data_IF_039174564844
#
_entry.id   IF_039174564844
#
_cell.length_a   1.000
_cell.length_b   1.000
_cell.length_c   1.000
_cell.angle_alpha   90.00
_cell.angle_beta   90.00
_cell.angle_gamma   90.00
#
_symmetry.space_group_name_H-M   'P 1'
#
loop_
_entity.id
_entity.type
_entity.pdbx_description
1 polymer ?
#
# COMPACT_ATOMS: atom_id res chain seq x y z
N UNK A 1 -35.07 2.39 11.36
CA UNK A 1 -33.97 1.34 11.27
C UNK A 1 -32.99 2.23 10.29
N UNK A 2 -31.46 2.43 11.56
CA UNK A 2 -30.64 2.79 10.66
C UNK A 2 -30.03 1.64 10.02
N UNK A 3 -29.18 1.79 8.48
CA UNK A 3 -28.77 0.45 7.70
C UNK A 3 -28.01 -0.13 8.64
N UNK A 4 -27.50 -1.10 8.94
CA UNK A 4 -26.91 -1.79 9.45
C UNK A 4 -25.46 -1.96 8.60
N UNK A 5 -24.53 -0.77 9.10
CA UNK A 5 -23.18 -0.21 8.24
C UNK A 5 -22.37 -1.81 8.74
N UNK A 6 -21.52 -2.51 7.95
CA UNK A 6 -20.39 -3.43 7.99
C UNK A 6 -19.70 -2.91 7.62
N UNK A 7 -18.65 -3.29 8.17
CA UNK A 7 -17.20 -2.86 8.08
C UNK A 7 -16.42 -3.87 7.36
N UNK A 8 -15.64 -4.42 6.23
CA UNK A 8 -14.68 -5.37 6.13
C UNK A 8 -13.08 -4.05 5.86
N UNK A 9 -12.37 -5.24 6.62
CA UNK A 9 -11.16 -4.53 6.44
C UNK A 9 -10.11 -5.70 6.09
N UNK A 10 -9.47 -5.42 5.39
CA UNK A 10 -8.12 -5.78 4.36
C UNK A 10 -7.09 -5.02 4.57
N UNK A 11 -6.15 -5.74 4.72
CA UNK A 11 -4.37 -6.15 5.55
C UNK A 11 -3.44 -5.10 4.67
N UNK A 12 -3.03 -3.87 4.64
CA UNK A 12 -2.18 -3.70 3.27
C UNK A 12 -0.52 -4.39 4.69
N UNK A 13 0.48 -3.43 3.74
CA UNK A 13 1.92 -4.15 3.81
C UNK A 13 2.36 -3.03 4.92
N UNK A 14 1.40 -1.96 5.66
CA UNK A 14 1.63 -0.53 6.43
C UNK A 14 1.39 -1.14 7.56
N UNK A 15 0.64 -2.12 7.80
CA UNK A 15 -0.83 -2.31 8.47
C UNK A 15 -0.41 -3.63 9.49
N UNK A 16 0.31 -4.40 9.08
CA UNK A 16 0.62 -5.87 9.52
C UNK A 16 -0.18 -6.41 10.78
N UNK A 17 0.30 -5.43 11.51
CA UNK A 17 -0.16 -5.70 12.89
C UNK A 17 -1.16 -6.21 13.46
N UNK A 18 -2.57 -5.36 12.57
CA UNK A 18 -3.87 -6.13 12.34
C UNK A 18 -4.18 -7.27 11.98
N UNK A 19 -2.91 -8.34 12.02
CA UNK A 19 -2.71 -9.61 11.78
C UNK A 19 -2.97 -9.85 13.49
N UNK A 20 -2.66 -9.71 14.03
CA UNK A 20 -2.90 -10.19 15.75
C UNK A 20 -4.42 -10.25 16.20
N UNK A 21 -4.38 -11.27 16.56
CA UNK A 21 -5.99 -10.92 16.72
C UNK A 21 -6.65 -10.46 17.84
N UNK A 22 -5.82 -10.31 19.45
CA UNK A 22 -5.95 -9.23 19.90
C UNK A 22 -6.01 -8.05 20.37
N UNK A 23 -5.39 -6.99 18.86
CA UNK A 23 -5.13 -6.23 17.76
C UNK A 23 -6.70 -5.88 17.31
N UNK A 24 -7.07 -6.88 16.27
CA UNK A 24 -8.59 -6.84 15.97
C UNK A 24 -9.65 -6.95 16.92
N UNK A 25 -9.27 -7.53 18.06
CA UNK A 25 -10.16 -8.00 19.54
C UNK A 25 -10.22 -5.73 19.85
N UNK A 26 -9.25 -5.63 20.74
CA UNK A 26 -9.01 -4.25 20.67
C UNK A 26 -9.37 -3.03 20.04
N UNK A 27 -9.54 -3.22 18.43
CA UNK A 27 -10.15 -2.26 17.52
C UNK A 27 -11.41 -2.05 17.81
N UNK A 28 -12.06 -3.91 17.72
CA UNK A 28 -13.69 -3.64 17.76
C UNK A 28 -14.05 -3.20 18.45
N UNK A 29 -13.35 -3.19 19.68
CA UNK A 29 -13.93 -2.87 21.16
C UNK A 29 -13.90 -1.31 21.57
N UNK A 30 -12.39 -0.59 21.16
CA UNK A 30 -12.31 0.79 20.29
C UNK A 30 -13.34 1.51 20.08
N UNK A 31 -13.99 0.77 18.77
CA UNK A 31 -14.52 1.47 18.09
C UNK A 31 -16.02 1.28 17.77
N UNK A 32 -16.34 0.35 19.06
CA UNK A 32 -17.96 -0.42 19.44
C UNK A 32 -18.64 -0.51 18.02
N UNK A 33 -17.82 -1.24 17.45
CA UNK A 33 -18.34 -1.87 16.00
C UNK A 33 -17.36 -3.10 15.76
N UNK A 34 -18.54 -4.48 15.15
CA UNK A 34 -17.92 -5.40 14.17
C UNK A 34 -17.38 -5.31 13.35
N UNK A 35 -15.95 -5.56 13.01
CA UNK A 35 -15.62 -5.19 11.74
C UNK A 35 -15.04 -6.55 11.42
N UNK A 36 -15.56 -7.42 10.21
CA UNK A 36 -14.84 -8.27 9.43
C UNK A 36 -13.38 -8.39 8.56
N UNK A 37 -12.30 -8.66 9.37
CA UNK A 37 -10.93 -9.39 9.13
C UNK A 37 -10.72 -9.86 7.86
N UNK A 38 -11.22 -9.49 6.85
CA UNK A 38 -10.73 -10.69 5.86
C UNK A 38 -9.04 -11.04 5.25
N UNK A 39 -8.27 -10.66 5.87
CA UNK A 39 -7.07 -10.75 6.02
C UNK A 39 -6.34 -10.69 4.35
N UNK A 40 -5.72 -10.81 3.52
CA UNK A 40 -5.22 -10.17 2.52
C UNK A 40 -6.10 -9.86 1.19
N UNK A 41 -7.41 -10.31 0.89
CA UNK A 41 -8.28 -10.55 -0.06
C UNK A 41 -9.80 -10.38 0.38
N UNK A 42 -10.51 -10.06 -0.42
CA UNK A 42 -12.01 -10.19 -0.05
C UNK A 42 -12.73 -10.00 -1.37
N UNK A 43 -13.55 -11.16 -1.48
CA UNK A 43 -14.32 -11.71 -3.24
C UNK A 43 -15.87 -11.22 -2.90
N UNK A 44 -16.43 -10.82 -3.57
CA UNK A 44 -18.38 -11.16 -3.50
C UNK A 44 -18.51 -10.67 -4.92
N UNK A 45 -19.27 -11.37 -5.47
CA UNK A 45 -20.09 -11.26 -6.54
C UNK A 45 -18.98 -10.95 -7.70
N UNK A 46 -18.02 -11.81 -8.05
CA UNK A 46 -16.91 -11.47 -8.49
C UNK A 46 -16.39 -10.64 -9.06
N UNK A 47 -16.41 -9.16 -7.54
CA UNK A 47 -15.80 -8.53 -7.40
C UNK A 47 -14.17 -8.67 -6.60
N UNK A 48 -12.99 -8.87 -7.03
CA UNK A 48 -11.94 -9.31 -5.99
C UNK A 48 -11.23 -8.12 -5.41
N UNK A 49 -10.77 -7.86 -4.60
CA UNK A 49 -10.78 -6.44 -3.60
C UNK A 49 -9.45 -7.16 -2.75
N UNK A 50 -8.56 -6.40 -3.07
CA UNK A 50 -6.71 -6.48 -2.30
C UNK A 50 -6.23 -5.10 -2.36
N UNK A 51 -5.33 -4.92 -1.22
CA UNK A 51 -4.18 -3.99 -1.11
C UNK A 51 -3.30 -4.30 -2.44
N UNK A 52 -2.77 -5.39 -3.22
CA UNK A 52 -1.94 -5.13 -4.28
C UNK A 52 -0.66 -5.34 -3.40
N UNK A 53 0.02 -5.52 -2.37
CA UNK A 53 1.18 -5.39 -2.39
C UNK A 53 1.68 -7.10 -2.14
N UNK A 54 0.44 -8.28 -2.27
CA UNK A 54 1.43 -9.28 -2.44
C UNK A 54 1.45 -9.62 -3.76
N UNK A 55 1.53 -8.87 -4.51
CA UNK A 55 2.36 -8.77 -6.24
C UNK A 55 3.81 -8.43 -5.97
N UNK A 56 3.77 -7.19 -5.30
CA UNK A 56 5.41 -6.99 -5.21
C UNK A 56 6.41 -7.70 -4.53
N UNK A 57 7.27 -8.36 -4.84
CA UNK A 57 8.69 -9.33 -4.00
C UNK A 57 8.89 -8.72 -3.08
N UNK A 58 9.22 -8.00 -2.53
CA UNK A 58 9.38 -7.25 -1.16
C UNK A 58 8.30 -6.87 -0.12
N UNK A 59 7.26 -6.89 -0.40
CA UNK A 59 6.49 -6.72 0.17
C UNK A 59 5.07 -7.71 0.45
N UNK A 60 5.33 -8.78 -0.50
CA UNK A 60 4.67 -9.92 -0.04
C UNK A 60 4.93 -10.32 1.07
N UNK A 61 3.90 -10.78 1.92
CA UNK A 61 3.83 -12.07 3.29
C UNK A 61 3.79 -13.54 2.66
N UNK A 62 4.29 -14.13 3.31
CA UNK A 62 4.18 -15.49 3.38
C UNK A 62 3.13 -16.34 3.74
N UNK A 63 1.43 -15.94 3.21
CA UNK A 63 0.44 -16.37 3.98
C UNK A 63 0.15 -17.91 5.02
N UNK A 64 1.19 -18.86 4.51
CA UNK A 64 1.38 -20.13 5.54
C UNK A 64 2.56 -19.88 6.57
N UNK A 65 3.13 -18.97 6.64
CA UNK A 65 4.08 -18.66 7.90
C UNK A 65 4.19 -17.16 7.95
N UNK A 66 3.22 -16.52 8.24
CA UNK A 66 2.67 -15.20 8.98
C UNK A 66 3.42 -15.13 9.98
N UNK A 67 3.58 -15.79 10.96
CA UNK A 67 4.29 -15.49 12.61
C UNK A 67 5.28 -16.66 12.24
N UNK A 68 6.29 -16.29 13.42
CA UNK A 68 7.49 -17.41 13.49
C UNK A 68 7.86 -16.91 15.15
N UNK A 69 9.10 -17.87 15.32
CA UNK A 69 9.47 -17.37 16.66
C UNK A 69 11.10 -16.53 16.54
N UNK A 70 11.55 -15.80 17.68
CA UNK A 70 12.52 -14.85 17.16
C UNK A 70 13.49 -15.74 18.52
N UNK A 71 14.42 -14.99 18.69
CA UNK A 71 15.82 -15.93 19.17
C UNK A 71 15.61 -16.62 20.88
N UNK A 72 14.39 -15.32 21.49
CA UNK A 72 13.71 -15.69 22.31
C UNK A 72 13.31 -16.51 22.63
N UNK A 73 12.05 -16.79 21.49
CA UNK A 73 11.30 -18.12 21.79
C UNK A 73 10.04 -17.04 21.56
N UNK A 74 9.67 -15.77 21.45
CA UNK A 74 8.37 -15.20 21.25
C UNK A 74 8.08 -14.93 20.15
N UNK A 75 6.76 -15.74 20.12
CA UNK A 75 5.74 -15.15 18.97
C UNK A 75 5.93 -13.75 18.17
N UNK A 76 6.43 -13.28 16.72
CA UNK A 76 6.43 -12.65 16.13
C UNK A 76 6.04 -12.40 15.14
N UNK A 77 5.64 -11.17 13.77
CA UNK A 77 5.06 -11.33 12.63
C UNK A 77 6.41 -11.74 11.64
N UNK A 78 6.35 -13.01 10.74
CA UNK A 78 7.07 -12.66 9.57
C UNK A 78 7.14 -11.74 8.23
N UNK A 79 7.59 -10.56 9.12
CA UNK A 79 7.38 -9.27 8.01
C UNK A 79 8.36 -9.35 6.76
N UNK A 80 7.66 -9.30 5.42
CA UNK A 80 8.31 -9.30 4.33
C UNK A 80 9.49 -7.56 4.43
N UNK A 81 10.69 -8.15 3.64
CA UNK A 81 11.61 -7.00 3.46
C UNK A 81 11.30 -5.50 3.90
N UNK A 82 10.15 -5.33 2.71
CA UNK A 82 10.06 -4.25 2.44
C UNK A 82 9.12 -3.65 3.75
N UNK A 83 8.54 -4.42 4.82
CA UNK A 83 7.78 -3.61 6.14
C UNK A 83 9.15 -3.42 7.04
N UNK A 84 10.43 -3.78 6.92
CA UNK A 84 11.21 -4.02 7.93
C UNK A 84 11.91 -2.73 7.19
N UNK A 85 12.42 -2.42 5.83
CA UNK A 85 12.68 -1.29 5.39
C UNK A 85 12.37 -0.01 5.93
N UNK A 86 10.76 -0.39 5.82
CA UNK A 86 9.89 0.92 6.34
C UNK A 86 10.20 1.39 7.97
N UNK A 87 10.45 0.09 8.74
CA UNK A 87 10.39 -0.06 9.86
C UNK A 87 12.02 0.83 10.28
N UNK A 88 12.97 -0.20 9.59
CA UNK A 88 14.60 0.71 10.35
C UNK A 88 14.86 1.74 9.52
N UNK A 89 14.51 2.14 8.18
CA UNK A 89 15.00 3.24 7.64
C UNK A 89 13.87 4.61 7.41
N UNK A 90 13.00 4.21 6.73
CA UNK A 90 11.78 4.92 6.50
C UNK A 90 11.61 5.93 7.85
N UNK A 91 10.93 4.93 8.51
CA UNK A 91 10.37 6.04 10.39
C UNK A 91 11.36 6.62 10.46
N UNK A 92 12.22 6.49 10.85
CA UNK A 92 13.90 6.85 11.61
C UNK A 92 14.05 8.25 10.64
N UNK A 93 14.40 8.22 9.15
CA UNK A 93 14.34 9.21 8.34
C UNK A 93 12.52 9.94 8.24
N UNK A 94 11.54 9.55 8.42
CA UNK A 94 10.67 10.76 8.35
C UNK A 94 10.39 11.59 9.43
N UNK A 95 10.84 11.00 11.20
CA UNK A 95 11.00 11.89 11.82
C UNK A 95 11.83 13.09 11.90
N UNK A 96 12.77 13.20 10.97
CA UNK A 96 13.60 14.35 10.58
C UNK A 96 12.96 15.19 9.60
N UNK A 97 12.36 14.78 8.55
CA UNK A 97 11.71 14.81 7.48
C UNK A 97 10.18 14.06 7.27
N UNK A 98 9.42 14.99 7.52
CA UNK A 98 8.04 14.39 7.55
C UNK A 98 7.57 14.20 6.12
N UNK A 99 7.95 14.55 5.45
CA UNK A 99 6.76 14.38 4.25
C UNK A 99 7.91 13.69 3.44
N UNK A 100 8.82 12.66 3.84
CA UNK A 100 10.12 11.86 2.52
C UNK A 100 8.93 10.87 2.31
N UNK A 101 8.20 10.18 2.41
CA UNK A 101 7.06 9.12 2.17
C UNK A 101 6.65 9.58 0.93
N UNK A 102 6.04 11.28 1.20
CA UNK A 102 5.20 11.33 -0.33
C UNK A 102 5.93 12.19 -1.06
N UNK A 103 6.97 11.92 -1.03
CA UNK A 103 8.04 12.51 -2.63
C UNK A 103 8.12 11.64 -3.09
N UNK A 104 7.75 11.90 -4.48
CA UNK A 104 8.17 11.12 -5.78
C UNK A 104 8.84 11.64 -6.67
N UNK A 105 9.86 11.17 -7.62
CA UNK A 105 10.54 10.10 -7.48
C UNK A 105 11.45 9.66 -6.03
N UNK A 106 10.98 9.16 -5.27
CA UNK A 106 12.07 9.08 -3.89
C UNK A 106 13.90 9.00 -4.21
N UNK A 107 14.09 8.08 -4.93
CA UNK A 107 15.23 8.02 -5.34
C UNK A 107 16.31 9.93 -6.02
N UNK A 108 15.50 10.11 -6.81
CA UNK A 108 15.43 12.06 -7.03
C UNK A 108 15.54 12.58 -5.86
N UNK A 109 14.73 12.53 -4.64
CA UNK A 109 14.51 13.38 -3.44
C UNK A 109 15.89 13.42 -3.15
N UNK A 110 16.92 11.77 -2.71
CA UNK A 110 17.68 11.85 -2.29
C UNK A 110 18.91 12.11 -2.71
N UNK A 111 19.12 12.07 -4.26
CA UNK A 111 20.20 12.84 -4.80
C UNK A 111 20.14 14.23 -4.56
N UNK A 112 18.97 15.07 -5.08
CA UNK A 112 18.93 16.86 -4.53
C UNK A 112 18.96 16.82 -3.21
N UNK A 113 19.10 15.71 -2.21
CA UNK A 113 19.30 15.90 -0.64
C UNK A 113 20.42 15.81 -1.13
N UNK A 114 21.35 15.20 -1.31
CA UNK A 114 23.09 15.72 -1.45
C UNK A 114 23.56 16.83 -1.82
N UNK A 115 22.96 17.75 -3.03
CA UNK A 115 23.47 18.74 -3.59
C UNK A 115 22.86 20.34 -2.79
N UNK A 116 21.56 19.93 -1.99
CA UNK A 116 20.96 21.08 -1.43
C UNK A 116 20.61 21.13 -0.18
N UNK A 117 20.88 20.02 0.58
CA UNK A 117 20.92 20.11 2.11
C UNK A 117 21.92 18.37 2.53
N UNK A 118 23.31 18.36 2.70
CA UNK A 118 23.79 17.43 2.39
C UNK A 118 24.40 17.44 3.84
N UNK A 119 23.98 17.73 4.89
CA UNK A 119 23.66 17.14 6.48
C UNK A 119 22.29 16.89 6.30
N UNK A 120 21.53 16.33 5.97
CA UNK A 120 20.55 15.43 5.91
C UNK A 120 20.74 14.14 4.76
N UNK A 121 20.94 14.61 3.48
CA UNK A 121 21.14 13.62 2.18
C UNK A 121 22.58 12.81 2.77
N UNK A 122 23.55 13.15 3.09
CA UNK A 122 24.77 11.65 3.35
C UNK A 122 24.60 11.46 4.42
N UNK A 123 23.71 11.90 5.87
CA UNK A 123 23.23 10.30 7.04
C UNK A 123 22.39 9.73 6.11
N UNK A 124 21.32 10.45 5.43
CA UNK A 124 20.49 9.14 4.89
C UNK A 124 20.77 8.42 4.03
N UNK A 125 21.75 8.74 2.97
CA UNK A 125 22.12 7.49 2.17
C UNK A 125 22.86 6.70 2.73
N UNK A 126 24.14 7.12 3.32
CA UNK A 126 24.70 6.36 4.22
C UNK A 126 23.52 5.00 5.37
N UNK A 127 22.69 5.72 5.98
CA UNK A 127 21.42 4.97 6.75
C UNK A 127 21.38 3.83 5.90
N UNK A 128 20.76 3.93 4.53
CA UNK A 128 20.37 3.30 3.07
C UNK A 128 21.08 2.02 3.15
N UNK A 129 22.10 2.50 2.74
CA UNK A 129 23.71 1.61 2.17
C UNK A 129 23.86 0.82 3.75
N UNK A 130 24.22 0.92 4.67
CA UNK A 130 24.29 0.71 5.50
C UNK A 130 23.72 -0.42 6.06
N UNK A 131 22.10 -0.09 5.65
CA UNK A 131 21.08 -0.85 5.90
C UNK A 131 20.63 -2.15 4.96
N UNK A 132 21.39 -1.84 3.60
CA UNK A 132 21.89 -2.79 2.63
C UNK A 132 22.53 -3.91 2.47
N UNK A 133 23.74 -3.46 3.51
CA UNK A 133 24.95 -3.95 3.81
C UNK A 133 24.55 -4.92 4.57
N UNK A 134 24.04 -4.57 5.89
CA UNK A 134 23.09 -5.62 6.79
C UNK A 134 22.13 -6.80 6.08
N UNK A 135 21.45 -6.36 5.72
CA UNK A 135 20.31 -7.31 5.23
C UNK A 135 21.27 -8.31 4.43
N UNK A 136 22.52 -7.76 3.46
CA UNK A 136 22.72 -8.69 2.31
C UNK A 136 23.85 -9.56 3.65
N UNK A 137 24.56 -9.28 4.67
CA UNK A 137 25.24 -10.07 5.49
C UNK A 137 24.03 -11.20 6.36
N UNK A 138 22.59 -10.86 6.41
CA UNK A 138 22.12 -11.12 6.93
C UNK A 138 21.54 -12.23 5.62
N UNK A 139 21.03 -12.23 4.82
CA UNK A 139 20.55 -13.25 3.51
C UNK A 139 21.71 -14.18 3.38
N UNK A 140 23.22 -13.91 3.38
CA UNK A 140 24.60 -14.47 3.24
C UNK A 140 24.45 -15.51 4.26
N UNK A 141 23.98 -15.79 5.47
CA UNK A 141 23.78 -17.09 5.85
C UNK A 141 22.26 -17.93 5.30
N UNK A 142 21.09 -17.61 5.11
CA UNK A 142 20.48 -18.29 3.91
C UNK A 142 20.57 -18.38 2.59
N UNK A 143 20.87 -19.51 2.33
CA UNK A 143 21.00 -19.56 0.97
C UNK A 143 20.12 -19.41 -0.38
N UNK A 144 19.82 -17.81 -0.12
CA UNK A 144 18.49 -18.12 -1.13
C UNK A 144 19.06 -16.48 -1.88
N UNK A 145 19.83 -16.76 -3.20
CA UNK A 145 20.17 -15.84 -3.90
C UNK A 145 18.72 -14.92 -4.82
N UNK A 146 17.26 -15.47 -4.47
CA UNK A 146 16.39 -14.88 -4.89
C UNK A 146 15.95 -14.12 -4.01
N UNK A 147 16.10 -13.99 -2.73
CA UNK A 147 15.72 -13.02 -1.74
C UNK A 147 16.64 -11.43 -2.28
N UNK A 148 17.93 -11.67 -1.97
CA UNK A 148 18.69 -10.30 -2.70
C UNK A 148 18.33 -9.85 -4.09
N UNK A 149 17.80 -10.35 -5.08
CA UNK A 149 16.50 -9.88 -6.03
C UNK A 149 15.80 -9.31 -5.69
N UNK A 150 14.77 -9.48 -4.26
CA UNK A 150 14.00 -9.24 -4.23
C UNK A 150 13.67 -7.77 -3.36
N UNK A 151 15.30 -7.19 -2.87
CA UNK A 151 15.42 -6.68 -2.21
C UNK A 151 15.84 -5.24 -2.95
N UNK A 152 16.80 -5.43 -4.32
CA UNK A 152 17.30 -4.24 -5.06
C UNK A 152 15.64 -4.33 -5.92
N UNK A 153 14.83 -5.11 -6.26
CA UNK A 153 13.55 -4.38 -7.00
C UNK A 153 12.46 -3.37 -6.05
N UNK A 154 13.22 -3.28 -4.92
CA UNK A 154 12.53 -1.92 -4.57
C UNK A 154 12.98 -1.03 -4.86
N UNK A 155 14.42 -0.84 -5.08
CA UNK A 155 14.77 0.75 -5.78
C UNK A 155 14.27 1.28 -7.13
N UNK A 156 13.36 -0.44 -8.01
CA UNK A 156 12.99 -0.43 -9.12
C UNK A 156 11.80 0.29 -8.89
N UNK A 157 11.04 0.70 -9.99
CA UNK A 157 9.50 1.73 -10.24
C UNK A 157 8.91 0.26 -9.83
N UNK A 158 7.82 0.66 -9.09
CA UNK A 158 6.57 -0.09 -8.43
C UNK A 158 6.12 -1.12 -9.46
N UNK A 159 5.73 -2.11 -9.01
CA UNK A 159 5.64 -3.04 -10.13
C UNK A 159 4.06 -2.70 -10.59
N UNK A 160 3.78 -3.11 -11.71
CA UNK A 160 2.25 -2.70 -12.85
C UNK A 160 1.67 -3.53 -12.59
N UNK A 161 0.52 -3.51 -11.36
CA UNK A 161 -0.56 -4.11 -10.69
C UNK A 161 -1.48 -4.69 -12.12
N UNK A 162 -1.46 -3.98 -12.83
CA UNK A 162 -2.04 -4.00 -13.80
C UNK A 162 -2.41 -5.60 -14.48
N UNK A 163 -0.63 -5.81 -14.44
CA UNK A 163 -0.66 -7.13 -14.96
C UNK A 163 -1.26 -8.64 -14.53
N UNK A 164 -0.97 -8.11 -12.87
CA UNK A 164 -1.55 -9.19 -11.67
C UNK A 164 -2.83 -9.10 -11.62
N UNK A 165 -3.40 -8.15 -12.00
CA UNK A 165 -5.08 -7.81 -12.26
C UNK A 165 -5.80 -8.95 -13.13
N UNK A 166 -4.95 -8.79 -14.73
CA UNK A 166 -5.59 -9.21 -15.52
C UNK A 166 -4.99 -11.16 -15.25
N UNK A 167 -4.56 -11.41 -14.69
CA UNK A 167 -4.27 -12.64 -13.94
C UNK A 167 -5.46 -13.37 -13.61
N UNK A 168 -5.58 -12.37 -12.35
CA UNK A 168 -6.89 -12.70 -11.67
C UNK A 168 -8.48 -12.89 -12.68
N UNK A 169 -8.67 -11.29 -13.57
CA UNK A 169 -9.36 -10.82 -13.84
C UNK A 169 -9.83 -12.84 -16.01
N UNK A 170 -8.53 -13.31 -15.54
CA UNK A 170 -8.60 -14.53 -16.37
C UNK A 170 -9.74 -15.67 -15.53
N UNK A 171 -9.61 -15.63 -14.28
CA UNK A 171 -10.01 -16.48 -13.72
C UNK A 171 -11.54 -16.94 -14.20
N UNK A 172 -12.30 -17.93 -13.98
CA UNK A 172 -13.40 -17.69 -14.07
C UNK A 172 -14.67 -17.05 -12.60
N UNK A 173 -15.60 -16.79 -12.98
CA UNK A 173 -16.13 -15.65 -11.93
C UNK A 173 -16.01 -14.10 -11.55
N UNK A 174 -14.24 -13.73 -12.18
CA UNK A 174 -14.20 -12.75 -11.99
C UNK A 174 -14.10 -12.08 -13.23
N UNK A 175 -14.66 -11.09 -13.05
CA UNK A 175 -15.10 -9.60 -13.55
C UNK A 175 -14.50 -8.22 -13.18
N UNK A 176 -14.18 -8.12 -11.98
CA UNK A 176 -13.26 -6.50 -11.50
C UNK A 176 -12.41 -6.78 -10.62
N UNK A 177 -11.62 -6.54 -10.33
CA UNK A 177 -10.37 -5.78 -9.18
C UNK A 177 -9.73 -5.16 -8.91
N UNK A 178 -10.35 -4.71 -7.79
CA UNK A 178 -10.13 -3.48 -6.98
C UNK A 178 -8.46 -3.43 -5.96
N UNK A 179 -7.19 -2.69 -6.45
CA UNK A 179 -6.12 -2.52 -5.70
C UNK A 179 -5.90 -1.19 -5.47
N UNK A 180 -5.03 -1.30 -4.27
CA UNK A 180 -4.36 0.25 -3.74
C UNK A 180 -2.44 0.14 -4.22
N UNK A 181 -1.82 0.54 -3.11
CA UNK A 181 -0.60 0.30 -3.26
C UNK A 181 0.10 0.82 -3.79
N UNK A 182 0.05 1.16 -5.15
CA UNK A 182 1.18 1.89 -5.83
C UNK A 182 0.96 3.41 -5.84
N UNK A 183 -0.23 3.71 -5.36
CA UNK A 183 -0.50 5.03 -5.18
C UNK A 183 -1.23 5.82 -6.43
N UNK A 184 -1.28 5.23 -7.34
CA UNK A 184 -1.78 5.56 -8.56
C UNK A 184 -3.16 5.11 -9.05
N UNK A 185 -4.28 6.41 -8.71
CA UNK A 185 -5.61 6.06 -8.97
C UNK A 185 -5.46 5.48 -10.42
N UNK A 186 -6.30 4.28 -10.84
CA UNK A 186 -6.40 4.08 -12.26
C UNK A 186 -7.94 3.47 -12.69
N UNK A 187 -8.89 3.40 -13.77
CA UNK A 187 -9.65 2.67 -13.94
C UNK A 187 -9.22 2.37 -15.51
N UNK A 188 -9.11 0.84 -15.65
CA UNK A 188 -8.72 -0.04 -16.86
C UNK A 188 -10.00 -1.04 -17.46
N UNK A 189 -10.86 -0.64 -18.57
CA UNK A 189 -11.16 -1.61 -18.98
C UNK A 189 -10.80 -2.96 -19.79
N UNK A 190 -10.53 -4.12 -19.61
CA UNK A 190 -10.43 -5.22 -20.90
C UNK A 190 -11.19 -5.74 -21.53
N UNK A 191 -11.41 -5.27 -22.49
CA UNK A 191 -12.64 -5.82 -23.48
C UNK A 191 -14.16 -5.19 -22.62
N UNK A 192 -15.31 -5.83 -23.29
CA UNK A 192 -16.40 -5.48 -22.31
C UNK A 192 -17.02 -5.55 -20.72
N UNK A 193 -16.14 -6.60 -20.53
CA UNK A 193 -17.23 -7.09 -19.26
C UNK A 193 -15.88 -7.27 -18.04
N UNK A 194 -14.26 -6.55 -18.48
CA UNK A 194 -13.34 -6.78 -16.94
C UNK A 194 -12.76 -5.67 -16.98
N UNK A 195 -12.61 -5.55 -15.47
CA UNK A 195 -12.57 -4.10 -14.85
C UNK A 195 -11.22 -3.95 -14.01
N UNK A 196 -10.43 -3.73 -14.21
CA UNK A 196 -9.32 -2.65 -13.31
C UNK A 196 -9.42 -1.23 -12.60
N UNK A 197 -9.37 -1.72 -11.27
CA UNK A 197 -9.21 -0.35 -10.57
C UNK A 197 -8.25 -0.08 -9.85
N UNK A 198 -7.76 0.70 -9.80
CA UNK A 198 -7.22 1.11 -8.54
C UNK A 198 -7.13 2.73 -7.81
N UNK A 199 -7.83 2.49 -6.65
CA UNK A 199 -8.22 3.68 -5.99
C UNK A 199 -7.18 4.41 -5.34
N UNK A 200 -5.52 4.53 -5.47
CA UNK A 200 -4.61 5.29 -5.22
C UNK A 200 -4.22 5.34 -4.26
N UNK A 201 -4.35 6.88 -3.80
CA UNK A 201 -3.99 7.25 -2.07
C UNK A 201 -4.85 8.53 -1.65
N UNK A 202 -4.96 8.32 -0.34
CA UNK A 202 -5.76 9.55 -0.02
C UNK A 202 -4.75 10.69 0.14
N UNK A 203 -3.39 9.97 0.51
CA UNK A 203 -1.52 11.08 0.90
C UNK A 203 -1.61 12.06 -0.27
N UNK A 204 -1.54 13.30 0.18
CA UNK A 204 -0.51 14.17 -0.57
C UNK A 204 0.56 13.90 -1.09
N UNK A 205 0.52 14.10 -2.53
CA UNK A 205 1.63 13.25 -3.15
C UNK A 205 3.09 15.07 -3.88
N UNK A 206 4.14 14.50 -3.10
CA UNK A 206 4.69 15.67 -4.02
C UNK A 206 5.57 15.09 -5.31
N UNK A 207 5.62 15.65 -6.17
CA UNK A 207 6.40 14.94 -7.59
C UNK A 207 7.12 15.91 -8.10
N UNK A 208 8.09 15.62 -8.08
CA UNK A 208 9.61 15.66 -8.53
C UNK A 208 9.75 16.06 -9.53
N UNK A 209 9.09 15.50 -10.67
CA UNK A 209 9.18 15.01 -11.88
C UNK A 209 8.82 16.56 -13.07
N UNK A 210 9.30 16.90 -13.90
CA UNK A 210 9.06 17.69 -15.09
C UNK A 210 7.53 18.31 -15.26
N UNK A 211 7.43 16.89 -15.49
CA UNK A 211 6.07 16.47 -16.33
C UNK A 211 4.45 16.75 -15.28
N UNK A 212 4.66 16.14 -13.52
CA UNK A 212 4.22 16.52 -12.96
C UNK A 212 4.64 17.38 -11.73
N UNK A 213 5.55 18.10 -11.89
CA UNK A 213 5.76 18.88 -10.78
C UNK A 213 4.69 20.60 -9.96
N UNK A 214 5.04 19.47 -8.46
CA UNK A 214 3.75 20.23 -7.39
C UNK A 214 3.50 18.77 -6.73
N UNK A 215 2.71 19.46 -5.98
CA UNK A 215 1.46 18.41 -5.20
C UNK A 215 0.52 17.83 -5.42
N UNK A 216 0.15 16.87 -5.56
CA UNK A 216 -1.06 16.31 -5.73
C UNK A 216 -2.16 15.93 -4.59
N UNK A 217 -3.33 15.98 -4.44
CA UNK A 217 -3.96 15.57 -3.49
C UNK A 217 -4.95 14.77 -4.48
N UNK A 218 -5.70 13.67 -4.50
CA UNK A 218 -6.31 13.30 -4.76
C UNK A 218 -7.41 12.01 -4.09
N UNK A 219 -8.44 12.41 -3.60
CA UNK A 219 -9.08 11.43 -2.36
C UNK A 219 -9.82 10.10 -3.29
N UNK A 220 -9.07 9.50 -3.91
CA UNK A 220 -9.70 8.25 -5.04
C UNK A 220 -10.77 7.20 -3.72
N UNK A 221 -11.61 6.57 -4.06
CA UNK A 221 -12.26 5.31 -4.06
C UNK A 221 -13.11 5.03 -4.82
N UNK A 222 -13.18 3.38 -4.66
CA UNK A 222 -14.11 2.70 -5.06
C UNK A 222 -15.49 2.87 -5.14
N UNK A 223 -16.44 3.05 -5.64
CA UNK A 223 -17.76 3.21 -5.58
C UNK A 223 -18.53 2.15 -6.18
N UNK A 224 -19.60 0.88 -5.29
CA UNK A 224 -19.70 -0.54 -6.20
C UNK A 224 -21.53 -0.14 -5.93
N UNK A 225 -22.15 0.12 -6.55
CA UNK A 225 -23.88 -0.16 -6.59
C UNK A 225 -24.05 -1.06 -7.43
N UNK A 226 -25.32 -1.40 -7.60
CA UNK A 226 -26.32 -2.58 -7.89
C UNK A 226 -27.49 -1.97 -8.56
N UNK A 227 -27.30 -1.31 -9.82
CA UNK A 227 -28.54 -0.51 -10.75
C UNK A 227 -29.06 -1.65 -11.26
N UNK A 228 -28.87 -2.57 -11.67
CA UNK A 228 -29.89 -3.82 -11.58
C UNK A 228 -30.28 -5.03 -10.76
N UNK A 229 -29.66 -4.99 -9.78
CA UNK A 229 -29.72 -5.58 -8.62
C UNK A 229 -28.98 -7.27 -9.20
N UNK A 230 -28.41 -7.24 -9.72
CA UNK A 230 -28.14 -8.56 -10.44
C UNK A 230 -26.31 -8.60 -10.45
N UNK A 231 -25.67 -7.66 -11.03
CA UNK A 231 -24.05 -7.48 -11.01
C UNK A 231 -23.84 -6.05 -10.85
N UNK A 232 -22.72 -6.27 -9.81
CA UNK A 232 -22.21 -4.91 -9.03
C UNK A 232 -21.21 -3.76 -10.31
N UNK A 233 -21.91 -2.70 -10.12
CA UNK A 233 -21.08 -1.64 -11.35
C UNK A 233 -20.42 -0.79 -10.73
N UNK A 234 -18.82 -1.04 -10.61
CA UNK A 234 -17.70 -0.16 -9.94
C UNK A 234 -17.32 0.98 -10.48
N UNK A 235 -17.44 1.97 -10.29
CA UNK A 235 -17.21 3.59 -10.46
C UNK A 235 -15.83 3.82 -9.55
N UNK A 236 -14.82 4.21 -10.25
CA UNK A 236 -13.56 5.06 -9.64
C UNK A 236 -14.46 6.71 -9.23
N UNK A 237 -14.22 6.80 -7.55
CA UNK A 237 -14.83 8.15 -7.25
C UNK A 237 -14.02 9.06 -6.53
N UNK A 238 -13.95 10.33 -6.60
CA UNK A 238 -12.83 11.36 -5.75
C UNK A 238 -13.75 12.14 -4.87
N UNK A 239 -13.07 11.84 -3.06
CA UNK A 239 -13.99 13.11 -2.62
C UNK A 239 -13.46 13.90 -2.65
N UNK A 240 -14.22 15.29 -2.39
CA UNK A 240 -14.19 16.64 -2.91
C UNK A 240 -14.19 17.08 -1.13
N UNK A 241 -14.63 16.37 -0.20
CA UNK A 241 -14.84 17.00 1.10
C UNK A 241 -16.02 17.07 1.33
N UNK A 242 -16.73 17.69 2.19
CA UNK A 242 -18.28 18.52 2.07
C UNK A 242 -17.99 19.70 1.67
N UNK A 243 -18.74 20.01 0.65
CA UNK A 243 -19.41 21.39 0.08
C UNK A 243 -19.98 22.44 0.95
N UNK A 244 -19.46 23.30 1.31
CA UNK A 244 -20.05 24.12 1.73
C UNK A 244 -20.96 25.47 0.37
N UNK A 245 -22.13 25.49 1.23
CA UNK A 245 -22.12 26.67 -0.21
C UNK A 245 -21.78 27.95 -0.31
N UNK A 246 -21.42 28.39 0.79
CA UNK A 246 -20.84 29.32 0.63
C UNK A 246 -19.07 29.45 1.50
N UNK A 247 -18.40 29.76 0.58
CA UNK A 247 -16.64 30.08 1.21
C UNK A 247 -16.76 31.54 1.11
N UNK A 248 -16.22 32.03 2.17
CA UNK A 248 -15.85 33.28 2.96
C UNK A 248 -14.62 33.00 2.08
N UNK A 249 -14.24 33.74 1.27
CA UNK A 249 -12.93 34.42 0.81
C UNK A 249 -12.40 35.39 1.64
N UNK A 250 -11.20 34.56 2.51
CA UNK A 250 -10.87 35.25 3.32
C UNK A 250 -9.30 35.85 3.03
N UNK A 251 -9.17 37.10 2.38
CA UNK A 251 -7.92 37.89 1.40
C UNK A 251 -6.85 38.52 2.87
#
# INVERSE_FOLDING_TARGET
>A
ATPHHSITYIVGNHDPGILWPGVQEELNKTLDTKINFAGFSYTFDGVWIEHGHQYHPSNRFDENNLFKENRKGEKVLNLPWGCLWVIEFLIPVKMERVYIDRIQPFRRYLFLGILFDPLFGIPAITRLTLHFIRDRLRIRNLKDKKEWKRSLEVLRVMPKLEESAKKILAKPGHHTVIFGHNHQAAYRRFGREKLYVNTGTWNDIIHLDVQNLGRQRRMTYAFIDYPDKKRPRVKLKIWKGTQLIEEDVIF
#
